data_IF_184672207722
#
_entry.id   IF_184672207722
#
_cell.length_a   1.000
_cell.length_b   1.000
_cell.length_c   1.000
_cell.angle_alpha   90.00
_cell.angle_beta   90.00
_cell.angle_gamma   90.00
#
_symmetry.space_group_name_H-M   'P 1'
#
loop_
_entity.id
_entity.type
_entity.pdbx_description
1 polymer ?
#
# COMPACT_ATOMS: atom_id res chain seq x y z
N UNK A 1 -2.28 14.67 6.18
CA UNK A 1 -1.30 13.68 5.64
C UNK A 1 -2.24 12.43 4.98
N UNK A 2 -2.16 12.02 4.01
CA UNK A 2 -3.41 11.74 3.18
C UNK A 2 -1.97 10.07 2.79
N UNK A 3 -2.08 8.84 3.40
CA UNK A 3 -1.09 7.66 3.30
C UNK A 3 -1.84 6.94 3.05
N UNK A 4 -1.07 6.36 1.76
CA UNK A 4 -1.09 4.57 1.59
C UNK A 4 -1.14 3.58 1.95
N UNK A 5 -1.55 3.05 2.22
CA UNK A 5 -0.86 1.80 3.10
C UNK A 5 -1.20 0.37 2.08
N UNK A 6 -0.34 0.21 1.97
CA UNK A 6 -0.42 -1.42 0.96
C UNK A 6 0.26 -2.47 2.42
N UNK A 7 -0.68 -3.73 2.16
CA UNK A 7 -0.93 -4.86 3.29
C UNK A 7 -0.98 -4.19 4.61
N UNK A 8 -1.88 -3.85 5.05
CA UNK A 8 -2.26 -3.47 5.71
C UNK A 8 -3.15 -4.74 6.78
N UNK A 9 -3.16 -5.48 6.63
CA UNK A 9 -3.69 -6.84 6.58
C UNK A 9 -2.66 -7.92 7.58
N UNK A 10 -1.27 -7.59 7.36
CA UNK A 10 0.27 -8.31 7.94
C UNK A 10 -0.01 -7.43 9.07
N UNK A 11 1.33 -8.53 9.75
CA UNK A 11 1.98 -8.05 10.84
C UNK A 11 2.41 -6.88 11.09
N UNK A 12 3.30 -6.45 10.37
CA UNK A 12 3.66 -5.24 9.88
C UNK A 12 3.01 -3.94 9.93
N UNK A 13 1.55 -3.94 9.07
CA UNK A 13 0.80 -3.30 8.21
C UNK A 13 -0.12 -2.98 9.58
N UNK A 14 -0.68 -3.65 9.69
CA UNK A 14 -1.49 -4.01 11.28
C UNK A 14 -1.19 -2.52 12.17
N UNK A 15 0.49 -2.42 12.36
CA UNK A 15 0.71 -2.04 13.42
C UNK A 15 0.99 -0.39 12.71
N UNK A 16 1.78 -0.30 11.61
CA UNK A 16 1.78 1.00 10.89
C UNK A 16 0.07 1.22 10.79
N UNK A 17 -0.98 0.82 10.09
CA UNK A 17 -2.54 1.18 10.12
C UNK A 17 -2.65 1.81 11.67
N UNK A 18 -2.36 1.18 12.36
CA UNK A 18 -2.62 1.49 14.03
C UNK A 18 -2.07 2.96 14.51
N UNK A 19 -0.91 3.11 14.06
CA UNK A 19 -0.21 4.23 14.44
C UNK A 19 -0.57 5.49 13.28
N UNK A 20 -0.97 5.48 12.38
CA UNK A 20 -2.00 6.16 10.95
C UNK A 20 -3.06 6.90 11.24
N UNK A 21 -3.97 5.92 12.38
CA UNK A 21 -5.19 6.69 12.91
C UNK A 21 -5.12 7.11 13.59
N UNK A 22 -4.33 6.83 14.96
CA UNK A 22 -4.30 7.87 15.92
C UNK A 22 -3.06 8.82 16.03
N UNK A 23 -2.78 9.10 15.09
CA UNK A 23 -1.69 9.63 14.84
C UNK A 23 -2.42 11.34 13.88
N UNK A 24 -3.05 12.53 14.54
CA UNK A 24 -3.71 13.87 14.61
C UNK A 24 -3.50 14.50 12.71
N UNK A 25 -1.77 14.09 12.63
CA UNK A 25 -1.41 14.44 11.11
C UNK A 25 -1.63 13.87 10.23
N UNK A 26 -2.00 12.57 10.29
CA UNK A 26 -2.78 11.93 9.58
C UNK A 26 -4.00 12.18 9.19
N UNK A 27 -4.62 12.61 8.26
CA UNK A 27 -6.23 12.81 7.84
C UNK A 27 -6.91 12.19 6.89
N UNK A 28 -6.30 11.08 6.52
CA UNK A 28 -6.82 9.46 5.72
C UNK A 28 -5.64 8.92 5.26
N UNK A 29 -6.20 7.38 5.57
CA UNK A 29 -5.71 6.45 5.54
C UNK A 29 -6.60 5.59 4.55
N UNK A 30 -6.15 5.30 2.91
CA UNK A 30 -6.44 4.14 2.17
C UNK A 30 -5.92 3.29 2.27
N UNK A 31 -6.43 1.84 2.75
CA UNK A 31 -5.76 0.34 2.89
C UNK A 31 -5.96 0.27 1.46
N UNK A 32 -4.90 -0.60 0.52
CA UNK A 32 -4.74 -0.90 -0.67
C UNK A 32 -4.68 -2.38 -0.91
N UNK A 33 -5.62 -3.53 -0.87
CA UNK A 33 -5.55 -4.71 -0.89
C UNK A 33 -6.38 -5.45 -1.40
N UNK A 34 -6.52 -7.06 -1.68
CA UNK A 34 -7.55 -7.79 -2.11
C UNK A 34 -9.10 -7.86 -1.71
N UNK A 35 -8.77 -7.76 -0.95
CA UNK A 35 -10.41 -7.26 0.15
C UNK A 35 -10.35 -6.36 0.99
N UNK A 36 -11.63 -5.91 1.70
CA UNK A 36 -12.23 -4.81 2.67
C UNK A 36 -11.28 -5.34 3.97
N UNK A 37 -10.74 -4.57 4.63
CA UNK A 37 -10.26 -4.88 6.34
C UNK A 37 -11.10 -5.72 7.19
N UNK A 38 -12.45 -4.43 6.87
CA UNK A 38 -13.88 -4.67 7.70
C UNK A 38 -13.76 -4.25 8.69
N UNK A 39 -12.83 -3.26 9.04
CA UNK A 39 -12.22 -2.63 10.10
C UNK A 39 -12.99 -1.08 9.31
N UNK A 40 -14.08 -0.51 10.70
CA UNK A 40 -14.42 1.02 10.51
C UNK A 40 -13.81 2.27 10.93
N UNK A 41 -13.38 3.25 10.79
CA UNK A 41 -12.62 4.66 10.80
C UNK A 41 -12.77 5.76 10.34
N UNK A 42 -13.42 6.57 10.67
CA UNK A 42 -13.99 8.06 9.57
C UNK A 42 -12.71 8.35 9.19
N UNK A 43 -11.08 7.88 9.49
CA UNK A 43 -10.16 7.89 8.69
C UNK A 43 -9.59 7.46 7.72
N UNK A 44 -9.95 5.93 7.64
CA UNK A 44 -10.09 4.83 7.10
C UNK A 44 -10.94 4.61 5.62
N UNK A 45 -10.27 4.04 4.77
CA UNK A 45 -11.25 3.92 3.43
C UNK A 45 -10.13 2.44 2.60
N UNK A 46 -11.12 1.42 2.05
CA UNK A 46 -10.43 0.82 1.78
C UNK A 46 -10.22 0.97 -0.24
N UNK A 47 -8.92 0.30 -0.62
CA UNK A 47 -9.23 0.24 -1.74
C UNK A 47 -8.49 -1.17 -2.63
N UNK A 48 -9.53 -1.68 -3.56
CA UNK A 48 -9.72 -3.11 -3.78
C UNK A 48 -8.46 -3.11 -5.17
N UNK A 49 -7.50 -4.00 -4.73
CA UNK A 49 -6.44 -3.79 -6.04
C UNK A 49 -6.78 -5.23 -6.32
N UNK A 50 -6.71 -5.64 -7.80
CA UNK A 50 -7.39 -7.00 -8.47
C UNK A 50 -6.10 -7.34 -8.83
N UNK A 51 -5.28 -6.58 -9.68
CA UNK A 51 -3.71 -7.16 -10.12
C UNK A 51 -2.85 -5.93 -9.45
N UNK A 52 -1.69 -5.97 -8.76
CA UNK A 52 -0.85 -5.17 -8.20
C UNK A 52 0.67 -5.02 -8.83
N UNK A 53 0.62 -5.46 -10.42
CA UNK A 53 1.25 -5.47 -11.57
C UNK A 53 0.52 -4.53 -11.78
N UNK A 54 -0.52 -4.08 -12.23
CA UNK A 54 -1.27 -3.17 -13.10
C UNK A 54 -2.35 -2.35 -12.51
N UNK A 55 -2.13 -1.15 -12.45
CA UNK A 55 -2.82 -0.21 -11.46
C UNK A 55 -3.81 0.99 -12.75
N UNK A 56 -3.50 0.70 -13.69
CA UNK A 56 -3.90 1.67 -15.03
C UNK A 56 -5.38 2.01 -15.12
N UNK A 57 -6.49 0.84 -14.41
CA UNK A 57 -7.52 1.40 -13.89
C UNK A 57 -7.90 2.01 -12.46
N UNK A 58 -6.61 1.97 -11.60
CA UNK A 58 -6.90 2.61 -10.01
C UNK A 58 -6.26 3.89 -10.13
N UNK A 59 -5.55 4.78 -10.98
CA UNK A 59 -5.02 6.13 -11.36
C UNK A 59 -5.41 6.84 -10.60
N UNK A 60 -6.64 7.16 -10.93
CA UNK A 60 -7.42 8.29 -10.75
C UNK A 60 -7.77 8.09 -9.01
N UNK A 61 -7.77 6.84 -8.44
CA UNK A 61 -8.23 7.03 -6.91
C UNK A 61 -6.39 6.76 -6.39
N UNK A 62 -5.57 6.86 -6.71
CA UNK A 62 -3.91 7.02 -6.62
C UNK A 62 -3.29 8.30 -6.26
N UNK A 63 -3.74 9.44 -6.10
CA UNK A 63 -3.45 10.81 -6.59
C UNK A 63 -3.80 11.55 -5.19
N UNK A 64 -2.58 12.45 -5.38
CA UNK A 64 -2.78 13.31 -3.75
C UNK A 64 -2.63 12.84 -2.25
N UNK A 65 -1.57 11.29 -2.50
CA UNK A 65 -1.30 10.99 -1.16
C UNK A 65 0.26 11.51 -0.84
N UNK A 66 0.42 11.72 0.52
CA UNK A 66 1.91 12.41 0.95
C UNK A 66 2.68 11.21 1.44
N UNK A 67 2.39 9.67 1.68
CA UNK A 67 3.19 8.64 2.22
C UNK A 67 2.56 7.71 1.48
N UNK A 68 3.43 6.78 1.57
CA UNK A 68 3.07 5.34 0.72
C UNK A 68 3.78 4.45 1.88
N UNK A 69 3.21 3.35 2.64
CA UNK A 69 4.23 1.97 3.38
C UNK A 69 3.31 1.61 2.59
N UNK A 70 4.33 0.40 2.24
CA UNK A 70 4.54 -0.76 1.31
C UNK A 70 4.92 -2.02 1.90
N UNK A 71 3.80 -2.42 3.06
CA UNK A 71 3.74 -3.51 3.61
C UNK A 71 3.65 -4.95 3.34
N UNK A 72 4.02 -5.55 2.21
CA UNK A 72 3.32 -6.20 1.47
C UNK A 72 4.86 -7.16 1.31
N UNK A 73 4.87 -8.15 1.81
CA UNK A 73 5.73 -9.01 1.76
C UNK A 73 5.57 -10.49 1.91
N UNK A 74 6.38 -11.56 1.44
CA UNK A 74 6.37 -12.93 1.80
C UNK A 74 7.69 -13.34 2.17
N UNK A 75 7.62 -14.59 2.77
CA UNK A 75 9.18 -15.51 3.44
C UNK A 75 9.47 -16.01 1.77
N UNK A 76 10.82 -15.94 1.90
CA UNK A 76 11.80 -16.63 1.13
C UNK A 76 12.01 -18.13 0.86
N UNK A 77 11.42 -18.91 2.18
CA UNK A 77 10.72 -20.27 2.44
C UNK A 77 10.45 -21.23 1.47
N UNK A 78 10.72 -21.67 0.69
CA UNK A 78 10.13 -22.92 0.17
C UNK A 78 9.64 -21.92 -1.90
N UNK A 79 10.54 -20.98 -1.87
CA UNK A 79 9.97 -19.89 -2.86
C UNK A 79 11.91 -20.41 -4.31
N UNK A 80 11.32 -20.13 -5.40
CA UNK A 80 12.60 -20.13 -6.37
C UNK A 80 12.79 -18.76 -6.07
N UNK A 81 13.91 -18.57 -6.56
CA UNK A 81 14.81 -16.98 -6.80
C UNK A 81 13.80 -16.10 -7.85
N UNK A 82 13.32 -16.59 -8.40
CA UNK A 82 12.01 -15.68 -9.94
C UNK A 82 10.98 -15.53 -9.23
N UNK A 83 10.40 -16.40 -8.16
CA UNK A 83 9.28 -16.06 -7.85
C UNK A 83 9.45 -14.93 -6.36
N UNK A 84 10.46 -15.25 -5.87
CA UNK A 84 10.75 -14.34 -4.86
C UNK A 84 11.24 -13.06 -5.19
N UNK A 85 11.93 -12.90 -6.06
CA UNK A 85 12.27 -11.85 -7.17
C UNK A 85 10.59 -11.13 -7.38
N UNK A 86 10.07 -11.61 -8.27
CA UNK A 86 8.94 -11.15 -8.62
C UNK A 86 8.29 -10.47 -7.32
N UNK A 87 8.17 -10.96 -5.94
CA UNK A 87 6.96 -10.41 -5.32
C UNK A 87 7.72 -9.34 -4.41
N UNK A 88 9.65 -9.87 -3.97
CA UNK A 88 9.56 -8.93 -3.20
C UNK A 88 10.92 -7.53 -3.89
N UNK A 89 10.58 -7.50 -5.58
CA UNK A 89 11.14 -6.65 -6.07
C UNK A 89 10.82 -6.12 -7.29
N UNK A 90 9.87 -6.97 -8.12
CA UNK A 90 9.31 -6.40 -9.46
C UNK A 90 7.64 -5.98 -8.70
N UNK A 91 7.06 -6.48 -7.75
CA UNK A 91 6.03 -6.16 -6.95
C UNK A 91 5.68 -4.98 -6.46
N UNK A 92 6.94 -4.12 -5.44
CA UNK A 92 6.87 -2.91 -5.35
C UNK A 92 7.30 -1.99 -5.94
N UNK A 93 8.05 -1.98 -6.76
CA UNK A 93 8.48 -1.74 -8.16
C UNK A 93 7.49 -0.78 -9.04
N UNK A 94 6.34 -1.94 -9.29
CA UNK A 94 5.47 -1.66 -10.21
C UNK A 94 4.36 -0.70 -9.49
N UNK A 95 4.41 -0.59 -7.78
CA UNK A 95 3.62 0.36 -7.06
C UNK A 95 4.13 1.44 -7.31
N UNK A 96 5.65 1.63 -7.01
CA UNK A 96 6.39 2.30 -6.88
C UNK A 96 6.58 3.78 -8.03
N UNK A 97 6.40 2.98 -9.15
CA UNK A 97 6.25 3.57 -10.54
C UNK A 97 5.49 4.87 -10.61
N UNK A 98 4.43 3.77 -10.63
CA UNK A 98 3.13 4.63 -10.74
C UNK A 98 2.43 5.52 -9.47
N UNK A 99 2.95 5.31 -8.41
CA UNK A 99 2.79 6.25 -7.08
C UNK A 99 4.02 7.70 -7.36
N UNK A 100 5.13 7.56 -7.77
CA UNK A 100 6.21 8.37 -8.23
C UNK A 100 5.65 9.53 -9.41
N UNK A 101 5.09 8.63 -10.31
CA UNK A 101 4.63 9.55 -11.27
C UNK A 101 3.48 10.36 -10.91
N UNK A 102 2.35 10.15 -10.47
CA UNK A 102 1.24 10.31 -9.94
C UNK A 102 1.23 11.28 -8.38
N UNK A 103 2.84 10.87 -7.90
CA UNK A 103 2.55 12.02 -6.33
C UNK A 103 3.72 12.10 -6.60
N UNK A 104 4.81 13.13 -6.90
CA UNK A 104 6.17 13.83 -7.27
C UNK A 104 6.60 13.91 -5.57
N UNK A 105 5.58 14.33 -5.06
CA UNK A 105 6.62 14.42 -3.57
C UNK A 105 6.09 13.55 -2.81
N UNK A 106 5.32 12.36 -3.14
CA UNK A 106 5.21 11.63 -1.80
C UNK A 106 6.61 10.62 -1.22
N UNK A 107 6.21 10.67 0.01
CA UNK A 107 7.61 9.46 0.12
C UNK A 107 7.18 8.11 0.47
N UNK A 108 7.69 7.40 -0.44
CA UNK A 108 7.82 5.80 -0.36
C UNK A 108 8.70 5.05 0.55
N UNK A 109 8.09 4.13 1.44
CA UNK A 109 8.73 3.31 2.50
C UNK A 109 8.55 2.04 2.23
#
# INVERSE_FOLDING_TARGET
>A
MRVLLFGASGMVGQGVLRECLVDPEVTQVVAAGRRPLGRSDPKLSDLIVHDFFDYSALEPQLVGFDACFFCLGVSSVGMSEADYRRLSYDLPLAAATVLARLNPQMTFT
#
